data_IF_522322281348
#
_entry.id   IF_522322281348
#
_cell.length_a   1.000
_cell.length_b   1.000
_cell.length_c   1.000
_cell.angle_alpha   90.00
_cell.angle_beta   90.00
_cell.angle_gamma   90.00
#
_symmetry.space_group_name_H-M   'P 1'
#
loop_
_entity.id
_entity.type
_entity.pdbx_description
1 polymer ?
#
# COMPACT_ATOMS: atom_id res chain seq x y z
N UNK A 1 -10.96 -24.19 7.77
CA UNK A 1 -10.33 -24.26 8.99
C UNK A 1 -9.62 -23.27 9.50
N UNK A 2 -10.16 -23.23 10.87
CA UNK A 2 -10.13 -21.83 11.46
C UNK A 2 -8.77 -21.25 11.81
N UNK A 3 -7.87 -20.06 10.97
CA UNK A 3 -6.36 -19.81 11.68
C UNK A 3 -6.98 -19.10 12.95
N UNK A 4 -6.64 -19.66 14.04
CA UNK A 4 -6.27 -19.53 15.20
C UNK A 4 -5.18 -17.81 14.58
N UNK A 5 -5.75 -16.90 14.81
CA UNK A 5 -4.39 -15.44 14.73
C UNK A 5 -3.33 -15.90 15.76
N UNK A 6 -2.48 -16.24 15.85
CA UNK A 6 -1.36 -15.77 16.71
C UNK A 6 -1.30 -14.85 17.22
N UNK A 7 -1.70 -14.84 18.42
CA UNK A 7 -1.74 -13.40 19.12
C UNK A 7 -0.60 -12.70 20.12
N UNK A 8 1.17 -12.84 18.70
CA UNK A 8 2.46 -12.64 19.04
C UNK A 8 2.53 -11.64 18.48
N UNK A 9 1.88 -10.46 19.12
CA UNK A 9 2.00 -9.21 18.71
C UNK A 9 3.74 -8.74 18.33
N UNK A 10 4.01 -8.04 17.24
CA UNK A 10 5.69 -7.84 16.53
C UNK A 10 6.36 -7.12 17.50
N UNK A 11 7.24 -8.25 18.43
CA UNK A 11 8.31 -7.56 19.05
C UNK A 11 9.87 -7.85 18.34
N UNK A 12 9.94 -6.47 18.65
CA UNK A 12 11.57 -7.09 17.42
C UNK A 12 12.31 -5.43 17.98
N UNK A 13 13.63 -5.61 17.57
CA UNK A 13 14.46 -5.12 18.65
C UNK A 13 16.29 -5.10 17.78
N UNK A 14 16.85 -3.91 17.21
CA UNK A 14 17.42 -3.85 16.53
C UNK A 14 18.46 -2.68 17.13
N UNK A 15 19.71 -2.51 16.45
CA UNK A 15 20.59 -1.39 16.73
C UNK A 15 20.19 -0.20 15.17
N UNK A 16 19.98 0.89 15.36
CA UNK A 16 20.14 1.54 14.26
C UNK A 16 20.48 3.28 14.81
N UNK A 17 20.89 3.86 13.90
CA UNK A 17 20.93 5.57 14.03
C UNK A 17 19.67 6.19 13.91
N UNK A 18 19.18 6.92 14.96
CA UNK A 18 18.20 7.57 14.76
C UNK A 18 18.24 9.45 15.50
N UNK A 19 17.57 9.85 15.06
CA UNK A 19 17.31 11.70 15.36
C UNK A 19 15.86 11.73 15.83
N UNK A 20 15.68 12.66 17.18
CA UNK A 20 14.52 13.00 17.49
C UNK A 20 14.53 14.05 18.44
N UNK A 21 13.49 15.05 17.95
CA UNK A 21 13.64 16.30 18.80
C UNK A 21 12.65 16.03 20.07
N UNK A 22 12.35 15.12 20.38
CA UNK A 22 11.60 14.83 22.08
C UNK A 22 12.95 13.99 22.95
N UNK A 23 14.27 14.21 22.15
CA UNK A 23 15.04 13.93 23.54
C UNK A 23 16.37 15.33 23.22
N UNK A 24 16.55 15.97 24.71
CA UNK A 24 17.70 17.01 24.84
C UNK A 24 18.75 16.60 23.94
N UNK A 25 19.28 17.51 23.08
CA UNK A 25 20.38 17.11 22.40
C UNK A 25 20.19 16.37 20.70
N UNK A 26 19.33 17.03 20.34
CA UNK A 26 18.55 16.33 19.01
C UNK A 26 19.88 16.40 17.86
N UNK A 27 21.07 15.62 17.74
CA UNK A 27 21.84 14.83 16.89
C UNK A 27 21.84 13.42 16.75
N UNK A 28 22.42 12.82 15.70
CA UNK A 28 22.26 11.74 15.11
C UNK A 28 22.60 11.00 15.90
N UNK A 29 22.26 9.78 16.62
CA UNK A 29 22.89 8.99 17.09
C UNK A 29 22.95 7.56 17.26
N UNK A 30 23.94 6.61 17.39
CA UNK A 30 23.63 5.11 17.29
C UNK A 30 22.91 4.77 18.38
N UNK A 31 21.75 3.84 18.60
CA UNK A 31 21.32 3.38 19.40
C UNK A 31 20.25 2.10 19.18
N UNK A 32 19.10 1.66 20.43
CA UNK A 32 18.12 0.54 19.89
C UNK A 32 16.76 1.32 19.89
N UNK A 33 16.52 0.57 18.66
CA UNK A 33 14.68 0.81 18.14
C UNK A 33 14.48 -0.34 18.88
N UNK A 34 13.53 -0.37 19.53
CA UNK A 34 12.51 -1.80 20.02
C UNK A 34 10.91 -0.91 19.30
N UNK A 35 10.43 -2.31 19.03
CA UNK A 35 8.91 -2.62 18.65
C UNK A 35 8.09 -3.37 19.39
N UNK A 36 7.15 -2.76 20.09
CA UNK A 36 6.24 -3.42 21.06
C UNK A 36 4.54 -3.23 20.46
N UNK A 37 3.77 -4.47 20.51
CA UNK A 37 2.53 -4.31 20.18
C UNK A 37 2.44 -3.04 19.58
N UNK A 38 2.22 -1.80 20.53
CA UNK A 38 1.60 -0.48 19.96
C UNK A 38 2.14 0.17 20.55
N UNK A 39 3.80 0.32 20.42
CA UNK A 39 4.78 1.01 20.91
C UNK A 39 6.16 0.75 19.76
N UNK A 40 6.65 2.16 19.77
CA UNK A 40 8.11 2.39 19.04
C UNK A 40 8.83 2.93 20.39
N UNK A 41 9.88 2.37 20.82
CA UNK A 41 10.70 2.87 21.68
C UNK A 41 12.61 2.76 21.15
N UNK A 42 12.98 4.06 21.24
CA UNK A 42 14.31 4.81 21.04
C UNK A 42 14.93 4.72 21.95
N UNK A 43 16.33 3.88 22.29
CA UNK A 43 17.59 4.18 22.96
C UNK A 43 18.82 4.14 23.00
N UNK A 44 18.63 5.40 24.05
CA UNK A 44 20.74 6.15 23.39
C UNK A 44 20.97 5.96 24.56
N UNK A 45 21.76 5.01 25.44
CA UNK A 45 22.80 5.18 26.50
C UNK A 45 21.32 5.94 27.46
N UNK A 46 21.80 6.64 28.99
CA UNK A 46 20.49 6.52 29.29
C UNK A 46 19.35 7.61 29.05
N UNK A 47 19.18 7.77 28.04
CA UNK A 47 18.09 8.61 27.29
C UNK A 47 17.10 7.94 26.67
N UNK A 48 15.65 7.92 26.55
CA UNK A 48 14.96 6.86 26.38
C UNK A 48 13.49 7.81 25.43
N UNK A 49 12.89 7.59 24.66
CA UNK A 49 11.88 8.08 23.89
C UNK A 49 11.10 6.80 23.32
N UNK A 50 9.85 6.93 24.09
CA UNK A 50 8.69 6.01 23.09
C UNK A 50 7.58 6.77 22.39
N UNK A 51 7.21 6.04 21.74
CA UNK A 51 6.26 6.68 20.31
C UNK A 51 4.76 5.44 20.66
N UNK A 52 3.95 5.72 21.51
CA UNK A 52 2.37 5.36 20.88
C UNK A 52 2.32 5.07 19.50
N UNK A 53 1.44 4.06 18.95
CA UNK A 53 0.50 4.21 18.09
C UNK A 53 -0.19 5.34 17.66
N UNK A 54 -1.34 5.13 18.98
CA UNK A 54 -2.27 6.31 19.09
C UNK A 54 -1.90 7.72 18.59
N UNK A 55 -0.49 7.69 19.14
CA UNK A 55 0.20 9.15 18.65
C UNK A 55 0.56 9.54 17.42
N UNK A 56 1.12 8.54 16.69
CA UNK A 56 1.29 9.15 15.52
C UNK A 56 0.36 9.59 14.33
N UNK A 57 0.97 10.63 13.83
CA UNK A 57 0.16 11.55 12.99
C UNK A 57 0.57 11.09 11.33
N UNK A 58 1.74 11.00 11.14
CA UNK A 58 1.86 10.82 10.13
C UNK A 58 3.88 9.79 9.94
N UNK A 59 3.69 9.23 8.87
CA UNK A 59 4.63 8.23 8.84
C UNK A 59 5.40 8.24 7.19
N UNK A 60 6.84 8.33 6.59
CA UNK A 60 7.92 8.67 5.49
C UNK A 60 8.32 7.61 5.90
N UNK A 61 8.73 7.14 4.38
CA UNK A 61 9.98 6.63 4.46
C UNK A 61 10.80 7.05 2.57
N UNK A 62 11.89 7.26 2.92
CA UNK A 62 12.84 8.01 1.23
C UNK A 62 13.89 9.06 2.17
N UNK A 63 14.13 10.07 0.97
CA UNK A 63 14.95 10.89 1.23
C UNK A 63 14.55 11.92 2.43
N UNK A 64 15.48 12.03 3.42
CA UNK A 64 15.23 12.67 4.84
C UNK A 64 15.50 14.02 4.25
N UNK A 65 14.87 15.07 5.49
CA UNK A 65 14.77 16.76 5.21
C UNK A 65 16.23 16.83 4.89
N UNK A 66 16.43 17.94 4.18
CA UNK A 66 17.54 18.80 4.31
C UNK A 66 19.00 18.56 4.98
N UNK A 67 18.12 18.70 6.25
CA UNK A 67 18.74 19.26 7.64
C UNK A 67 19.80 18.26 7.96
N UNK A 68 19.60 16.99 7.77
CA UNK A 68 19.36 15.70 7.68
C UNK A 68 20.07 14.52 6.47
N UNK A 69 20.51 15.19 5.53
CA UNK A 69 20.54 14.76 4.07
C UNK A 69 21.70 14.31 4.00
N UNK A 70 22.84 14.51 5.03
CA UNK A 70 24.64 14.32 5.04
C UNK A 70 24.57 13.36 6.03
N UNK A 71 23.30 12.86 6.89
CA UNK A 71 23.09 11.81 8.38
C UNK A 71 22.75 10.35 7.75
N UNK A 72 21.85 10.57 6.94
CA UNK A 72 20.99 9.49 6.46
C UNK A 72 21.05 9.50 5.00
N UNK A 73 20.97 8.45 4.38
CA UNK A 73 20.77 8.10 2.72
C UNK A 73 19.47 8.20 2.82
N UNK A 74 18.46 7.36 3.48
CA UNK A 74 17.45 7.00 3.20
C UNK A 74 16.83 7.18 5.16
N UNK A 75 15.45 7.19 5.36
CA UNK A 75 14.97 7.46 7.02
C UNK A 75 13.75 6.97 6.88
N UNK A 76 13.49 6.38 7.85
CA UNK A 76 11.77 6.29 8.36
C UNK A 76 11.70 6.92 9.12
N UNK A 77 10.78 8.14 8.85
CA UNK A 77 10.24 9.73 9.49
C UNK A 77 9.30 8.46 10.15
N UNK A 78 9.08 9.43 11.88
CA UNK A 78 7.85 9.19 12.38
C UNK A 78 7.18 10.62 12.69
N UNK A 79 6.29 11.13 12.11
CA UNK A 79 5.67 12.40 13.38
C UNK A 79 4.73 11.92 14.00
N UNK A 80 4.86 12.37 15.57
CA UNK A 80 3.59 12.41 16.43
C UNK A 80 3.31 13.11 17.50
N UNK A 81 2.27 12.91 18.24
CA UNK A 81 2.34 14.25 19.49
C UNK A 81 2.71 13.53 20.91
N UNK A 82 3.62 14.54 21.17
CA UNK A 82 4.01 14.16 22.98
C UNK A 82 3.81 15.32 23.90
N UNK A 83 3.28 15.44 24.69
CA UNK A 83 3.19 16.32 25.49
C UNK A 83 2.52 17.79 24.77
N UNK A 84 1.31 17.15 24.09
CA UNK A 84 0.81 18.06 23.18
C UNK A 84 1.70 18.96 21.73
N UNK A 85 2.92 18.64 21.83
CA UNK A 85 3.39 19.08 21.11
C UNK A 85 4.02 18.14 19.69
N UNK A 86 4.11 18.62 18.66
CA UNK A 86 4.29 17.56 17.44
C UNK A 86 5.69 17.80 18.05
N UNK A 87 6.28 16.28 17.47
CA UNK A 87 7.77 15.75 17.47
C UNK A 87 8.01 15.42 16.21
N UNK A 88 9.38 14.67 16.19
CA UNK A 88 9.50 13.67 14.94
C UNK A 88 10.67 12.86 15.39
N UNK A 89 10.73 11.98 14.49
CA UNK A 89 11.82 11.25 14.87
C UNK A 89 12.20 10.54 13.36
N UNK A 90 13.32 10.18 12.88
CA UNK A 90 14.39 9.72 11.86
C UNK A 90 14.76 8.63 12.35
N UNK A 91 14.45 7.06 11.90
CA UNK A 91 15.48 6.22 12.16
C UNK A 91 16.05 5.58 10.51
N UNK A 92 17.51 5.41 10.41
CA UNK A 92 18.07 4.73 9.42
C UNK A 92 16.89 3.80 8.55
N UNK A 93 16.76 4.20 7.34
CA UNK A 93 16.17 3.18 6.60
C UNK A 93 17.20 1.68 6.31
N UNK A 94 16.23 0.76 6.74
CA UNK A 94 16.78 -0.74 6.13
C UNK A 94 15.93 -1.40 5.67
N UNK A 95 16.20 -1.57 4.16
CA UNK A 95 15.21 -1.71 3.03
C UNK A 95 14.16 -2.82 3.45
N UNK A 96 15.32 -4.31 4.10
CA UNK A 96 14.61 -5.24 4.45
C UNK A 96 13.77 -5.57 5.56
N UNK A 97 13.88 -4.65 6.52
CA UNK A 97 13.58 -4.70 7.69
C UNK A 97 11.85 -3.62 7.82
N UNK A 98 12.39 -2.61 7.02
CA UNK A 98 11.61 -1.09 6.82
C UNK A 98 9.97 -1.48 6.01
N UNK A 99 10.10 -2.55 5.56
CA UNK A 99 9.06 -2.62 4.60
C UNK A 99 7.99 -3.50 5.46
N UNK A 100 8.66 -4.44 6.08
CA UNK A 100 7.67 -5.16 7.34
C UNK A 100 7.29 -4.65 8.12
N UNK A 101 8.03 -3.96 8.87
CA UNK A 101 8.26 -3.03 10.11
C UNK A 101 6.87 -1.83 9.56
N UNK A 102 7.39 -1.33 8.61
CA UNK A 102 6.03 -0.16 7.62
C UNK A 102 4.31 -0.55 8.06
N UNK A 103 4.80 -1.73 6.90
CA UNK A 103 3.21 -2.20 6.91
C UNK A 103 2.67 -2.50 8.40
N UNK A 104 3.65 -3.35 9.26
CA UNK A 104 2.65 -3.72 10.69
C UNK A 104 2.14 -2.49 11.21
N UNK A 105 3.25 -1.18 11.13
CA UNK A 105 2.34 0.13 11.87
C UNK A 105 1.37 0.69 11.78
N UNK A 106 1.02 0.65 10.08
CA UNK A 106 0.26 1.08 9.38
C UNK A 106 -1.02 -0.02 9.73
N UNK A 107 -0.99 -1.27 9.54
CA UNK A 107 -1.80 -2.09 9.76
C UNK A 107 -2.57 -2.18 11.38
N UNK A 108 -1.72 -1.87 12.50
CA UNK A 108 -1.76 -1.63 13.75
C UNK A 108 -2.85 -0.30 13.86
N UNK A 109 -2.40 0.40 13.28
CA UNK A 109 -3.19 1.41 13.41
C UNK A 109 -4.13 1.55 12.49
N UNK A 110 -4.50 1.15 11.58
CA UNK A 110 -5.50 0.93 10.30
C UNK A 110 -6.43 0.71 10.45
N UNK A 111 -6.44 -0.85 11.07
CA UNK A 111 -6.91 -2.04 11.04
C UNK A 111 -8.32 -1.98 11.76
N UNK A 112 -9.49 -1.82 11.80
CA UNK A 112 -10.98 -1.98 12.14
C UNK A 112 -11.66 -0.63 12.10
N UNK A 113 -10.73 0.56 11.94
CA UNK A 113 -11.02 1.76 12.05
C UNK A 113 -12.84 1.90 11.31
N UNK A 114 -13.71 2.69 12.01
CA UNK A 114 -14.98 2.51 10.73
C UNK A 114 -14.94 3.61 10.15
N UNK A 115 -15.20 3.79 8.70
CA UNK A 115 -15.80 4.78 8.20
C UNK A 115 -17.17 4.35 7.62
N UNK A 116 -17.09 4.87 6.38
CA UNK A 116 -18.31 5.11 5.41
C UNK A 116 -17.87 4.70 3.95
N UNK A 117 -18.11 3.61 3.00
CA UNK A 117 -17.64 3.69 1.55
C UNK A 117 -19.11 3.65 0.86
N UNK A 118 -18.74 4.10 -0.41
CA UNK A 118 -19.31 4.45 -1.38
C UNK A 118 -18.84 3.63 -2.49
N UNK A 119 -19.21 1.86 -2.20
CA UNK A 119 -18.35 1.31 -3.60
C UNK A 119 -18.40 1.30 -4.87
N UNK A 120 -17.93 1.59 -6.20
CA UNK A 120 -18.36 1.30 -7.69
C UNK A 120 -19.62 2.52 -7.19
N UNK A 121 -19.16 3.89 -7.40
CA UNK A 121 -20.07 4.81 -7.31
C UNK A 121 -19.88 5.43 -8.57
N UNK A 122 -19.35 4.86 -9.64
CA UNK A 122 -18.64 5.54 -10.90
C UNK A 122 -18.67 3.76 -11.40
N UNK A 123 -18.86 3.48 -12.48
CA UNK A 123 -18.77 2.70 -13.67
C UNK A 123 -18.44 3.05 -14.94
N UNK A 124 -17.48 2.99 -15.31
CA UNK A 124 -17.10 3.24 -16.75
C UNK A 124 -17.29 4.44 -16.78
N UNK A 125 -17.17 5.56 -16.48
CA UNK A 125 -17.70 6.92 -16.74
C UNK A 125 -19.53 7.01 -16.08
N UNK A 126 -20.19 5.99 -15.92
CA UNK A 126 -21.73 6.73 -15.70
C UNK A 126 -21.97 6.58 -14.16
N UNK A 127 -22.23 7.48 -13.21
CA UNK A 127 -22.61 7.36 -12.40
C UNK A 127 -24.06 6.12 -12.01
N UNK A 128 -23.40 5.69 -10.25
CA UNK A 128 -24.70 4.24 -9.88
C UNK A 128 -25.28 4.76 -9.25
N UNK A 129 -26.00 3.92 -8.89
CA UNK A 129 -26.89 3.57 -7.77
C UNK A 129 -26.93 3.01 -6.66
N UNK A 130 -25.01 3.08 -6.38
CA UNK A 130 -24.56 2.57 -5.52
C UNK A 130 -24.80 3.49 -4.04
N UNK A 131 -24.74 2.67 -2.43
CA UNK A 131 -25.53 3.18 -1.45
C UNK A 131 -24.14 3.39 -0.68
N UNK A 132 -23.76 4.34 0.03
CA UNK A 132 -23.06 4.29 1.17
C UNK A 132 -23.39 3.68 1.84
N UNK A 133 -21.88 2.56 2.77
CA UNK A 133 -22.60 1.81 3.88
C UNK A 133 -21.27 2.12 4.64
N UNK A 134 -22.00 1.96 5.89
CA UNK A 134 -21.08 1.71 7.40
C UNK A 134 -19.61 0.69 7.39
N UNK A 135 -18.51 0.56 7.52
CA UNK A 135 -17.68 -0.64 7.15
C UNK A 135 -16.53 -0.04 8.32
N UNK A 136 -15.68 -1.23 8.56
CA UNK A 136 -14.67 -1.22 9.07
C UNK A 136 -13.60 -1.61 8.20
N UNK A 137 -12.10 -0.84 8.00
CA UNK A 137 -11.37 -1.26 6.70
C UNK A 137 -10.17 -1.98 7.28
N UNK A 138 -9.86 -2.36 6.63
CA UNK A 138 -8.80 -3.55 7.18
C UNK A 138 -7.99 -3.42 5.53
N UNK A 139 -6.21 -2.97 6.12
CA UNK A 139 -5.29 -3.22 4.90
C UNK A 139 -4.84 -5.01 5.16
N UNK A 140 -4.50 -5.23 3.82
CA UNK A 140 -3.53 -6.42 3.83
C UNK A 140 -2.68 -6.53 2.92
N UNK A 141 -1.55 -7.23 2.62
CA UNK A 141 -0.80 -7.19 1.44
C UNK A 141 -1.33 -7.26 0.50
N UNK A 142 -0.76 -5.94 0.00
CA UNK A 142 -1.33 -6.23 -1.79
C UNK A 142 -2.90 -5.39 -1.66
N UNK A 143 -4.20 -5.34 -1.03
CA UNK A 143 -4.73 -5.29 -1.36
C UNK A 143 -6.01 -4.53 0.45
N UNK A 144 -6.84 -3.49 0.10
CA UNK A 144 -7.38 -2.73 0.91
C UNK A 144 -8.91 -3.45 1.05
N UNK A 145 -9.51 -4.05 2.34
CA UNK A 145 -10.99 -4.61 2.59
C UNK A 145 -11.17 -3.74 3.14
N UNK A 146 -13.05 -4.19 2.96
CA UNK A 146 -14.09 -3.35 3.83
C UNK A 146 -14.90 -4.27 4.15
N UNK A 147 -14.94 -4.57 5.38
CA UNK A 147 -16.01 -4.81 5.90
C UNK A 147 -17.46 -4.66 6.44
N UNK A 148 -18.51 -4.59 5.55
CA UNK A 148 -19.82 -3.83 5.67
C UNK A 148 -20.52 -4.45 6.60
N UNK A 149 -20.81 -3.18 7.84
CA UNK A 149 -21.86 -3.44 8.53
C UNK A 149 -22.98 -4.39 7.95
N UNK A 150 -23.68 -3.61 7.39
CA UNK A 150 -24.74 -4.69 6.20
C UNK A 150 -24.43 -5.90 6.41
N UNK A 151 -23.39 -6.51 6.01
CA UNK A 151 -22.94 -7.88 5.80
C UNK A 151 -22.32 -7.79 4.92
N UNK A 152 -21.34 -8.95 4.30
CA UNK A 152 -20.58 -8.60 3.20
C UNK A 152 -19.44 -8.04 3.27
N UNK A 153 -18.24 -8.69 2.45
CA UNK A 153 -16.97 -7.50 2.11
C UNK A 153 -16.99 -7.36 0.59
N UNK A 154 -16.13 -6.40 0.59
CA UNK A 154 -15.39 -5.41 -0.90
C UNK A 154 -13.91 -5.17 -0.38
N UNK A 155 -13.26 -5.30 -1.79
CA UNK A 155 -11.59 -4.94 -1.49
C UNK A 155 -11.19 -4.48 -2.26
N UNK A 156 -10.35 -3.62 -2.50
CA UNK A 156 -9.49 -2.93 -3.46
C UNK A 156 -8.31 -3.57 -3.50
N UNK A 157 -7.92 -4.20 -4.85
CA UNK A 157 -6.37 -4.58 -4.92
C UNK A 157 -5.47 -3.23 -5.04
N UNK A 158 -4.46 -3.14 -4.66
CA UNK A 158 -3.27 -2.21 -4.90
C UNK A 158 -3.21 -2.02 -6.08
N UNK A 159 -2.65 -3.33 -7.05
CA UNK A 159 -2.23 -3.56 -8.19
C UNK A 159 -3.43 -2.82 -9.39
N UNK A 160 -4.67 -3.04 -8.91
CA UNK A 160 -5.46 -2.06 -9.78
C UNK A 160 -6.36 -0.91 -9.68
N UNK A 161 -5.47 -0.36 -8.65
CA UNK A 161 -5.49 1.40 -8.55
C UNK A 161 -4.79 2.18 -9.94
N UNK A 162 -6.17 2.85 -10.18
CA UNK A 162 -5.68 3.30 -11.66
C UNK A 162 -5.11 4.89 -11.38
N UNK A 163 -5.82 5.30 -10.20
CA UNK A 163 -6.00 7.01 -9.39
C UNK A 163 -6.48 7.13 -8.40
N UNK A 164 -6.07 7.71 -7.59
CA UNK A 164 -5.99 8.14 -5.99
C UNK A 164 -6.43 10.30 -5.78
N UNK A 165 -7.12 10.09 -5.64
CA UNK A 165 -7.28 11.78 -4.49
C UNK A 165 -8.02 12.11 -3.47
N UNK A 166 -7.69 12.78 -2.72
CA UNK A 166 -7.81 13.27 -1.39
C UNK A 166 -8.68 14.35 -1.85
N UNK A 167 -10.15 14.20 -1.59
CA UNK A 167 -10.73 15.82 -1.60
C UNK A 167 -12.30 15.98 -0.57
N UNK A 168 -13.61 16.64 -0.96
CA UNK A 168 -14.46 16.96 0.09
C UNK A 168 -15.61 16.15 -1.21
N UNK A 169 -16.47 15.37 -0.53
CA UNK A 169 -17.77 14.78 -0.80
C UNK A 169 -18.44 14.62 -0.19
N UNK A 170 -19.95 14.79 -0.76
CA UNK A 170 -20.86 14.66 -0.23
C UNK A 170 -21.48 13.01 0.10
N UNK A 171 -20.85 11.68 1.19
CA UNK A 171 -20.73 10.07 1.19
C UNK A 171 -21.88 10.22 2.57
N UNK A 172 -23.46 9.46 1.47
CA UNK A 172 -24.27 9.48 2.49
C UNK A 172 -25.23 10.96 2.89
N UNK A 173 -25.37 11.65 4.17
CA UNK A 173 -25.89 12.23 4.56
C UNK A 173 -24.95 13.58 4.57
N UNK A 174 -23.67 13.49 4.47
CA UNK A 174 -23.16 14.59 4.94
C UNK A 174 -21.78 15.03 4.10
N UNK A 175 -21.33 16.02 4.09
CA UNK A 175 -19.92 16.19 3.37
C UNK A 175 -19.04 16.26 4.52
N UNK A 176 -17.84 15.32 3.41
CA UNK A 176 -16.96 14.54 4.45
C UNK A 176 -15.62 14.85 3.85
N UNK A 177 -14.46 14.97 4.23
CA UNK A 177 -13.28 14.75 3.52
C UNK A 177 -13.01 13.09 3.07
N UNK A 178 -13.00 12.67 1.71
CA UNK A 178 -12.92 11.44 0.76
C UNK A 178 -11.51 11.46 0.72
N UNK A 179 -10.96 9.92 0.16
CA UNK A 179 -10.30 9.27 -0.55
C UNK A 179 -10.93 8.85 -1.87
N UNK A 180 -11.13 9.05 -2.74
CA UNK A 180 -11.33 8.87 -4.22
C UNK A 180 -10.12 7.80 -4.60
N UNK A 181 -10.70 6.58 -5.05
CA UNK A 181 -10.08 5.49 -5.55
C UNK A 181 -10.65 5.17 -6.56
N UNK A 182 -9.68 5.06 -7.77
CA UNK A 182 -10.75 4.41 -9.34
C UNK A 182 -9.86 3.46 -9.29
N UNK A 183 -10.08 2.61 -9.93
CA UNK A 183 -9.47 1.14 -9.80
C UNK A 183 -10.44 0.16 -10.93
N UNK A 184 -9.29 -0.57 -11.56
CA UNK A 184 -10.44 -1.91 -12.62
C UNK A 184 -10.73 -2.55 -11.76
N UNK A 185 -12.07 -3.11 -12.12
CA UNK A 185 -13.01 -4.12 -11.64
C UNK A 185 -13.67 -4.96 -13.27
N UNK A 186 -13.59 -5.90 -13.55
CA UNK A 186 -13.71 -6.41 -14.39
C UNK A 186 -13.63 -5.66 -15.69
N UNK A 187 -12.58 -5.43 -16.05
CA UNK A 187 -12.27 -4.49 -17.63
C UNK A 187 -12.58 -3.27 -17.31
N UNK A 188 -13.11 -2.59 -16.31
CA UNK A 188 -13.91 -1.13 -16.18
C UNK A 188 -13.52 -0.56 -14.88
N UNK A 189 -13.22 1.22 -15.50
CA UNK A 189 -12.67 1.91 -14.45
C UNK A 189 -14.23 1.88 -13.31
N UNK A 190 -13.82 1.81 -11.99
CA UNK A 190 -14.48 2.00 -11.00
C UNK A 190 -14.19 2.73 -9.96
N UNK A 191 -14.87 3.80 -10.04
CA UNK A 191 -14.60 4.54 -8.78
C UNK A 191 -15.33 4.47 -7.27
N UNK A 192 -14.11 4.33 -6.46
CA UNK A 192 -15.26 4.21 -4.79
C UNK A 192 -14.37 5.63 -4.45
N UNK A 193 -15.64 5.77 -3.16
CA UNK A 193 -15.30 7.34 -2.38
C UNK A 193 -15.43 6.18 -0.22
N UNK A 194 -14.33 6.35 -0.24
CA UNK A 194 -13.97 6.31 1.64
C UNK A 194 -13.87 7.66 2.13
N UNK A 195 -14.41 7.43 3.50
CA UNK A 195 -14.07 8.48 4.56
C UNK A 195 -13.91 7.96 5.81
N UNK A 196 -13.40 7.45 6.42
CA UNK A 196 -13.09 7.35 7.58
C UNK A 196 -13.57 8.35 9.53
N UNK A 197 -13.72 7.91 10.16
CA UNK A 197 -14.50 8.60 11.12
C UNK A 197 -13.20 9.50 11.91
N UNK A 198 -12.06 8.97 11.84
CA UNK A 198 -10.44 9.51 12.19
C UNK A 198 -9.98 10.04 11.38
N UNK A 199 -9.86 11.22 11.36
CA UNK A 199 -9.07 11.64 10.14
C UNK A 199 -7.68 11.92 10.22
N UNK A 200 -6.77 11.70 11.51
CA UNK A 200 -5.90 10.85 11.34
C UNK A 200 -5.51 9.73 10.86
N UNK A 201 -6.77 8.99 11.40
CA UNK A 201 -6.30 7.53 10.88
C UNK A 201 -6.64 7.46 9.23
N UNK A 202 -7.65 8.64 8.60
CA UNK A 202 -7.68 8.36 7.12
C UNK A 202 -6.70 9.05 6.52
N UNK A 203 -6.14 10.40 7.06
CA UNK A 203 -4.67 10.86 6.81
C UNK A 203 -3.90 9.45 6.32
N UNK A 204 -3.24 8.54 7.32
CA UNK A 204 -2.59 7.26 7.44
C UNK A 204 -2.78 6.61 6.62
N UNK A 205 -4.11 6.18 6.28
CA UNK A 205 -4.66 5.18 5.17
C UNK A 205 -4.10 6.06 3.70
N UNK A 206 -4.32 6.88 3.45
CA UNK A 206 -3.87 7.82 2.30
C UNK A 206 -2.93 7.33 2.07
N UNK A 207 -1.69 7.95 3.11
CA UNK A 207 -0.22 7.83 2.96
C UNK A 207 0.31 5.95 2.61
N UNK A 208 -0.47 5.30 3.25
CA UNK A 208 -0.42 3.91 2.66
C UNK A 208 -0.72 3.46 1.65
N UNK A 209 -1.44 3.89 0.98
CA UNK A 209 -1.98 3.12 -0.16
C UNK A 209 -1.21 4.22 -1.74
N UNK A 210 -1.05 5.19 -1.18
CA UNK A 210 -0.61 6.33 -1.98
C UNK A 210 1.19 6.22 -2.44
N UNK A 211 1.61 5.30 -1.28
CA UNK A 211 2.77 4.78 -1.26
C UNK A 211 2.63 3.55 -2.03
N UNK A 212 2.12 2.60 -1.66
CA UNK A 212 1.83 1.16 -2.83
C UNK A 212 1.47 1.12 -4.17
N UNK A 213 1.00 2.16 -4.02
CA UNK A 213 0.66 2.91 -5.69
C UNK A 213 1.84 3.41 -6.30
N UNK A 214 2.71 4.76 -5.46
CA UNK A 214 3.72 5.03 -6.32
C UNK A 214 5.15 3.72 -6.54
N UNK A 215 5.15 2.86 -5.28
CA UNK A 215 6.11 1.68 -5.29
C UNK A 215 5.98 1.10 -6.49
N UNK A 216 4.91 0.47 -6.85
CA UNK A 216 4.47 -0.41 -7.95
C UNK A 216 4.78 0.33 -9.52
N UNK A 217 4.44 2.10 -9.28
CA UNK A 217 4.73 3.02 -10.47
C UNK A 217 6.52 2.97 -10.93
N UNK A 218 7.22 3.27 -9.87
CA UNK A 218 8.69 3.23 -9.57
C UNK A 218 8.90 1.81 -10.17
N UNK A 219 8.68 0.57 -9.31
CA UNK A 219 9.23 -0.20 -10.22
C UNK A 219 8.88 -1.09 -11.56
N UNK A 220 7.93 -0.34 -12.20
CA UNK A 220 7.42 -1.05 -13.52
C UNK A 220 8.46 -0.05 -14.37
N UNK A 221 8.39 1.50 -13.96
CA UNK A 221 9.57 2.53 -15.12
C UNK A 221 10.78 2.21 -14.47
N UNK A 222 11.13 1.35 -13.82
CA UNK A 222 12.71 1.22 -13.44
C UNK A 222 13.01 -0.27 -13.98
N UNK A 223 11.76 -1.47 -14.16
CA UNK A 223 12.18 -2.36 -15.43
C UNK A 223 11.96 -2.10 -16.60
N UNK A 224 13.21 -3.27 -17.37
CA UNK A 224 13.10 -3.07 -19.30
C UNK A 224 12.24 -3.90 -19.25
N UNK A 225 10.42 -3.63 -19.44
CA UNK A 225 9.61 -4.63 -19.79
C UNK A 225 9.42 -4.64 -21.57
N UNK A 226 9.70 -5.93 -22.07
CA UNK A 226 9.52 -6.09 -23.52
C UNK A 226 8.40 -5.52 -23.71
N UNK A 227 8.06 -5.55 -25.10
CA UNK A 227 6.69 -5.61 -25.64
C UNK A 227 5.98 -7.35 -25.47
N UNK A 228 6.69 -8.13 -25.72
CA UNK A 228 6.07 -9.61 -25.87
C UNK A 228 5.91 -9.75 -24.32
N UNK A 229 6.85 -9.20 -23.24
CA UNK A 229 5.84 -9.48 -21.61
C UNK A 229 4.77 -8.84 -20.97
N UNK A 230 4.81 -7.45 -22.24
CA UNK A 230 3.30 -6.47 -21.93
C UNK A 230 1.86 -7.11 -22.60
N UNK A 231 2.51 -7.96 -23.97
CA UNK A 231 1.14 -8.47 -24.74
C UNK A 231 0.92 -9.73 -23.61
N UNK A 232 1.68 -10.53 -22.96
CA UNK A 232 1.79 -11.31 -22.22
C UNK A 232 0.82 -10.98 -21.20
N UNK A 233 1.36 -10.09 -20.18
CA UNK A 233 0.05 -9.40 -18.80
C UNK A 233 -1.28 -8.78 -19.21
N UNK A 234 -0.98 -8.37 -20.37
CA UNK A 234 -2.60 -7.54 -21.03
C UNK A 234 -3.32 -8.72 -21.18
N UNK A 235 -2.69 -9.33 -22.40
CA UNK A 235 -3.42 -11.01 -22.68
C UNK A 235 -3.83 -11.97 -21.43
N UNK A 236 -3.41 -12.32 -20.65
CA UNK A 236 -3.86 -13.23 -19.78
C UNK A 236 -4.95 -12.47 -18.38
N UNK A 237 -4.41 -10.80 -18.46
CA UNK A 237 -5.44 -9.82 -17.43
C UNK A 237 -6.73 -9.57 -18.44
N UNK A 238 -6.94 -10.17 -19.52
CA UNK A 238 -8.12 -10.02 -20.30
C UNK A 238 -8.58 -11.41 -20.07
N UNK A 239 -8.30 -12.08 -21.12
CA UNK A 239 -8.82 -13.53 -20.63
C UNK A 239 -8.97 -14.35 -20.08
N UNK A 240 -7.93 -13.68 -18.60
CA UNK A 240 -7.74 -15.12 -17.56
C UNK A 240 -7.60 -16.70 -17.57
N UNK A 241 -6.90 -16.73 -18.89
CA UNK A 241 -6.97 -17.85 -19.68
C UNK A 241 -5.49 -18.00 -20.00
N UNK A 242 -4.14 -18.88 -19.76
CA UNK A 242 -2.88 -19.19 -19.96
C UNK A 242 -2.99 -19.86 -21.17
N UNK A 243 -3.69 -20.55 -21.43
CA UNK A 243 -3.29 -21.31 -23.03
C UNK A 243 -4.16 -20.33 -24.18
N UNK A 244 -5.34 -19.65 -23.81
CA UNK A 244 -5.77 -18.24 -24.85
C UNK A 244 -4.49 -17.61 -25.59
N UNK A 245 -3.98 -17.21 -24.00
CA UNK A 245 -3.01 -15.84 -24.33
C UNK A 245 -1.78 -16.99 -24.78
N UNK A 246 -1.39 -17.68 -24.86
CA UNK A 246 0.01 -18.60 -25.12
C UNK A 246 -0.30 -18.78 -26.71
N UNK A 247 -1.70 -19.28 -27.12
CA UNK A 247 -2.01 -19.58 -28.07
C UNK A 247 -1.87 -18.28 -29.00
N UNK A 248 -2.22 -17.15 -29.04
CA UNK A 248 -2.67 -15.44 -29.08
C UNK A 248 -1.04 -14.95 -29.32
N UNK A 249 -0.28 -15.19 -28.51
CA UNK A 249 1.29 -14.39 -28.38
C UNK A 249 1.89 -15.36 -29.39
N UNK A 250 1.92 -16.87 -29.38
CA UNK A 250 3.03 -17.18 -29.99
C UNK A 250 2.17 -18.65 -31.02
N UNK A 251 1.42 -18.38 -31.29
CA UNK A 251 0.39 -19.32 -31.89
C UNK A 251 0.23 -20.82 -31.00
N UNK A 252 1.34 -20.87 -30.23
CA UNK A 252 0.75 -22.16 -29.34
C UNK A 252 2.09 -22.97 -29.44
N UNK A 253 3.35 -22.19 -29.74
CA UNK A 253 4.55 -22.96 -28.74
C UNK A 253 4.75 -21.85 -28.16
N UNK A 254 4.94 -23.37 -27.31
CA UNK A 254 5.39 -23.43 -25.71
C UNK A 254 6.34 -23.06 -25.47
N UNK A 255 7.30 -24.08 -26.00
CA UNK A 255 8.87 -22.87 -26.21
C UNK A 255 8.97 -21.41 -25.75
N UNK A 256 8.98 -20.70 -26.71
CA UNK A 256 8.23 -19.20 -26.99
C UNK A 256 7.84 -18.71 -25.53
N UNK A 257 6.68 -19.07 -25.39
CA UNK A 257 5.66 -18.79 -24.66
C UNK A 257 6.35 -18.97 -23.15
N UNK A 258 7.01 -19.83 -23.08
CA UNK A 258 7.59 -20.58 -21.51
C UNK A 258 8.70 -19.43 -21.21
N UNK A 259 9.83 -18.94 -22.12
CA UNK A 259 10.90 -18.30 -22.22
C UNK A 259 10.21 -16.47 -22.19
N UNK A 260 9.44 -16.12 -22.75
CA UNK A 260 8.50 -15.06 -22.63
C UNK A 260 8.00 -15.20 -20.72
N UNK A 261 7.35 -16.46 -20.63
CA UNK A 261 6.74 -16.18 -19.00
C UNK A 261 7.93 -16.20 -17.72
N UNK A 262 8.92 -16.79 -18.44
CA UNK A 262 10.39 -16.48 -17.63
C UNK A 262 11.14 -15.05 -16.95
N UNK A 263 10.97 -14.33 -18.66
CA UNK A 263 11.24 -13.27 -18.67
C UNK A 263 10.39 -12.08 -17.97
N UNK A 264 9.14 -12.33 -17.65
CA UNK A 264 7.76 -11.41 -16.97
C UNK A 264 8.05 -12.53 -15.25
N UNK A 265 8.59 -13.50 -15.07
CA UNK A 265 8.44 -13.76 -13.96
C UNK A 265 9.71 -13.54 -12.94
N UNK A 266 10.67 -13.31 -13.86
CA UNK A 266 11.91 -12.64 -13.55
C UNK A 266 12.02 -11.12 -13.03
N UNK A 267 11.07 -10.51 -14.21
CA UNK A 267 10.88 -9.01 -13.68
C UNK A 267 9.92 -8.85 -12.71
N UNK A 268 8.78 -9.98 -12.32
CA UNK A 268 8.20 -9.95 -10.99
C UNK A 268 6.55 -9.57 -11.75
N UNK A 269 6.64 -9.70 -13.12
CA UNK A 269 4.73 -9.15 -13.57
C UNK A 269 4.05 -10.63 -13.50
N UNK A 270 4.33 -11.94 -13.29
CA UNK A 270 3.38 -12.94 -13.11
C UNK A 270 3.87 -13.64 -12.21
N UNK A 271 3.02 -14.43 -11.35
CA UNK A 271 3.40 -15.49 -10.16
C UNK A 271 4.06 -16.76 -11.06
N UNK A 272 4.79 -17.47 -9.70
CA UNK A 272 5.52 -18.52 -10.11
C UNK A 272 4.24 -19.86 -10.03
N UNK A 273 4.57 -20.20 -11.26
CA UNK A 273 3.48 -22.06 -11.52
C UNK A 273 3.23 -22.43 -10.65
N UNK A 274 3.84 -22.57 -9.34
CA UNK A 274 3.95 -23.27 -8.02
C UNK A 274 2.76 -22.77 -6.94
N UNK A 275 2.91 -21.55 -7.67
CA UNK A 275 2.09 -20.38 -6.75
C UNK A 275 0.27 -20.66 -7.15
N UNK A 276 0.47 -21.28 -8.48
CA UNK A 276 -0.90 -20.73 -9.26
C UNK A 276 -0.29 -19.40 -10.46
N UNK A 277 -0.72 -19.56 -11.46
CA UNK A 277 -0.64 -18.57 -12.59
C UNK A 277 -1.37 -17.51 -12.82
N UNK A 278 -1.19 -16.33 -12.60
CA UNK A 278 -1.69 -15.42 -12.37
C UNK A 278 -0.54 -14.22 -12.44
N UNK A 279 -1.41 -13.00 -12.19
CA UNK A 279 -0.64 -11.62 -12.65
C UNK A 279 -0.04 -11.06 -10.75
N UNK A 280 1.23 -10.27 -10.81
CA UNK A 280 1.36 -9.76 -9.79
C UNK A 280 0.80 -8.32 -9.23
N UNK A 281 0.83 -7.96 -8.35
CA UNK A 281 0.43 -6.74 -8.16
C UNK A 281 1.01 -5.38 -9.52
N UNK A 282 2.13 -5.94 -9.51
CA UNK A 282 2.85 -4.80 -10.89
C UNK A 282 2.43 -5.57 -12.06
N UNK A 283 2.49 -6.95 -12.28
CA UNK A 283 1.89 -6.96 -13.58
C UNK A 283 -0.07 -6.28 -14.20
N UNK A 284 -0.60 -6.38 -12.85
CA UNK A 284 -1.71 -6.09 -12.84
C UNK A 284 -2.12 -4.50 -13.22
N UNK A 285 -1.15 -3.74 -12.43
CA UNK A 285 -0.89 -2.31 -12.68
C UNK A 285 -0.21 -1.94 -13.79
N UNK A 286 1.03 -2.80 -14.70
CA UNK A 286 1.15 -2.64 -16.43
C UNK A 286 -0.15 -2.61 -17.12
N UNK A 287 -1.19 -4.13 -16.78
CA UNK A 287 -1.94 -4.11 -17.92
C UNK A 287 -2.89 -2.94 -17.63
N UNK A 288 -3.09 -2.77 -16.45
CA UNK A 288 -4.36 -1.59 -16.19
C UNK A 288 -3.51 0.02 -16.60
N UNK A 289 -2.59 0.62 -16.92
CA UNK A 289 -1.90 1.65 -17.22
C UNK A 289 -1.86 1.39 -18.94
N UNK A 290 -1.63 0.57 -19.83
CA UNK A 290 -1.53 -0.14 -21.06
C UNK A 290 -2.63 0.03 -21.74
N UNK A 291 -3.83 -0.97 -20.75
CA UNK A 291 -5.88 -0.67 -21.31
C UNK A 291 -6.20 0.75 -21.21
N UNK A 292 -5.58 1.49 -20.46
CA UNK A 292 -6.30 2.76 -20.19
C UNK A 292 -5.85 3.82 -21.61
N UNK A 293 -4.47 3.50 -22.16
CA UNK A 293 -3.81 4.06 -23.28
C UNK A 293 -4.29 3.70 -24.34
N UNK A 294 -4.78 2.92 -24.42
CA UNK A 294 -5.50 1.89 -25.82
C UNK A 294 -7.15 2.74 -25.84
N UNK A 295 -7.75 2.86 -24.89
CA UNK A 295 -9.15 4.04 -24.63
C UNK A 295 -9.17 5.15 -24.38
N UNK A 296 -8.24 5.79 -25.14
CA UNK A 296 -7.85 7.43 -25.14
C UNK A 296 -7.86 7.75 -26.27
#
# INVERSE_FOLDING_TARGET
MGVTKDDSGLSTSWQTRFYTNAISMSEVRKGICEIDDRTISLRAGSQSQTVEFDAINDITVGSPPEKLAGEFDDAFGIKFTSGGQSRICFLDHDADRAEIFEYHIFEEIINGARGVVEYGAVRGGQQTDSTSSQMKIAIEPERVGFRLKTGGEKEIALGDIVDMQAGKRTVGDAKRDVIKVDHMEEQTIITTYLSLVETRIQHLLNRYMGREFNKLQSEIADTEISETETELVIGYYTTRDIEQTMQTLTGGDKYEFESIYEEALDHGLVTHPDEGVGLTQKGRMLANTEIEVVNT
#
